data_IF_892560812921
#
_entry.id   IF_892560812921
#
_cell.length_a   1.000
_cell.length_b   1.000
_cell.length_c   1.000
_cell.angle_alpha   90.00
_cell.angle_beta   90.00
_cell.angle_gamma   90.00
#
_symmetry.space_group_name_H-M   'P 1'
#
loop_
_entity.id
_entity.type
_entity.pdbx_description
1 polymer ?
#
# COMPACT_ATOMS: atom_id res chain seq x y z
N UNK A 1 5.83 6.34 -2.16
CA UNK A 1 6.98 5.78 -0.59
C UNK A 1 6.43 5.96 0.70
N UNK A 2 6.40 7.43 1.05
CA UNK A 2 5.70 8.04 2.25
C UNK A 2 5.26 7.05 3.24
N UNK A 3 4.05 7.36 2.34
CA UNK A 3 2.92 6.67 3.06
C UNK A 3 2.60 5.25 3.36
N UNK A 4 3.29 4.45 2.30
CA UNK A 4 3.77 3.08 2.84
C UNK A 4 4.83 3.22 4.56
N UNK A 5 5.71 4.27 4.67
CA UNK A 5 6.56 4.00 5.65
C UNK A 5 5.44 4.96 7.05
N UNK A 6 5.07 5.83 6.84
CA UNK A 6 3.90 6.46 7.95
C UNK A 6 2.71 5.99 8.26
N UNK A 7 1.93 5.57 7.34
CA UNK A 7 0.54 4.86 7.24
C UNK A 7 0.25 3.36 7.15
N UNK A 8 1.20 3.08 6.86
CA UNK A 8 1.25 1.21 6.74
C UNK A 8 0.93 1.01 5.17
N UNK A 9 0.70 2.25 4.59
CA UNK A 9 -0.25 1.67 3.14
C UNK A 9 0.77 0.57 2.70
N UNK A 10 -0.21 -0.69 1.87
CA UNK A 10 0.49 -1.93 1.09
C UNK A 10 0.52 -1.30 -0.13
N UNK A 11 1.65 -1.48 -0.82
CA UNK A 11 2.50 -1.35 -2.22
C UNK A 11 2.21 -2.18 -3.05
N UNK A 12 1.61 -2.76 -3.82
CA UNK A 12 2.28 -4.11 -4.95
C UNK A 12 2.88 -2.82 -6.32
N UNK A 13 3.79 -4.13 -6.21
CA UNK A 13 4.70 -3.18 -7.01
C UNK A 13 4.64 -4.34 -8.94
N UNK A 14 4.02 -3.91 -9.94
CA UNK A 14 3.79 -4.59 -11.25
C UNK A 14 5.37 -3.86 -12.01
N UNK A 15 6.28 -5.55 -12.56
CA UNK A 15 7.26 -4.95 -13.45
C UNK A 15 6.69 -5.54 -14.80
N UNK A 16 6.89 -4.36 -15.69
CA UNK A 16 6.39 -5.05 -17.23
C UNK A 16 7.36 -4.87 -18.14
N UNK A 17 7.56 -5.76 -18.50
CA UNK A 17 9.18 -6.44 -19.39
C UNK A 17 10.35 -5.42 -19.12
N UNK A 18 10.36 -5.12 -18.18
CA UNK A 18 11.38 -4.28 -17.28
C UNK A 18 11.89 -5.39 -16.02
N UNK A 19 13.26 -5.47 -15.79
CA UNK A 19 13.86 -6.02 -15.18
C UNK A 19 14.06 -5.57 -13.56
N UNK A 20 13.04 -6.03 -12.74
CA UNK A 20 13.64 -4.52 -11.52
C UNK A 20 14.66 -4.70 -10.60
N UNK A 21 15.69 -5.38 -11.41
CA UNK A 21 17.39 -4.82 -11.04
C UNK A 21 17.64 -3.74 -11.96
N UNK A 22 17.25 -3.19 -12.86
CA UNK A 22 17.52 -2.13 -13.70
C UNK A 22 16.56 -1.54 -12.98
N UNK A 23 15.29 -1.47 -12.24
CA UNK A 23 14.76 -0.33 -11.42
C UNK A 23 15.41 -0.08 -10.52
N UNK A 24 15.88 -0.92 -9.94
CA UNK A 24 16.79 -0.85 -8.22
C UNK A 24 18.09 -0.22 -8.19
N UNK A 25 18.87 -0.50 -9.33
CA UNK A 25 19.69 0.41 -9.99
C UNK A 25 19.80 1.45 -10.68
N UNK A 26 18.75 1.79 -11.14
CA UNK A 26 18.43 2.84 -11.94
C UNK A 26 19.21 2.54 -13.42
N UNK A 27 19.77 1.18 -14.04
CA UNK A 27 20.61 0.87 -14.88
C UNK A 27 20.45 0.36 -16.12
N UNK A 28 20.62 -0.34 -16.72
CA UNK A 28 19.88 -0.44 -18.40
C UNK A 28 19.22 0.47 -19.02
N UNK A 29 18.34 -0.17 -19.89
CA UNK A 29 17.57 0.77 -20.90
C UNK A 29 16.28 2.05 -19.67
N UNK A 30 16.30 1.47 -18.47
CA UNK A 30 15.49 2.37 -17.51
C UNK A 30 15.95 3.31 -17.25
N UNK A 31 17.53 3.00 -16.74
CA UNK A 31 18.64 4.26 -16.69
C UNK A 31 19.01 4.67 -17.25
N UNK A 32 19.00 4.88 -18.86
CA UNK A 32 19.07 5.74 -20.03
C UNK A 32 17.93 6.94 -20.05
N UNK A 33 16.77 6.47 -19.64
CA UNK A 33 15.49 7.39 -19.62
C UNK A 33 15.59 8.01 -18.20
N UNK A 34 15.65 7.12 -17.43
CA UNK A 34 15.70 7.73 -16.04
C UNK A 34 16.84 9.10 -15.96
N UNK A 35 17.96 8.86 -16.60
CA UNK A 35 18.95 10.08 -16.86
C UNK A 35 18.15 11.03 -17.28
N UNK A 36 17.65 10.80 -18.65
CA UNK A 36 16.83 11.91 -19.24
C UNK A 36 16.11 12.98 -19.02
N UNK A 37 14.93 11.92 -17.90
CA UNK A 37 14.10 12.30 -17.00
C UNK A 37 14.93 13.45 -15.98
N UNK A 38 15.90 13.17 -15.54
CA UNK A 38 16.27 14.23 -14.43
C UNK A 38 17.35 15.19 -15.02
N UNK A 39 17.00 15.23 -16.63
CA UNK A 39 17.61 16.67 -17.04
C UNK A 39 17.29 17.87 -16.43
N UNK A 40 17.71 19.08 -15.73
CA UNK A 40 17.29 19.74 -15.00
C UNK A 40 16.53 20.41 -14.12
N UNK A 41 16.41 19.03 -13.15
CA UNK A 41 15.64 18.50 -11.48
C UNK A 41 16.77 19.20 -10.57
N UNK A 42 16.36 19.07 -9.62
CA UNK A 42 17.22 19.52 -8.43
C UNK A 42 17.73 18.17 -7.78
N UNK A 43 18.68 18.17 -7.18
CA UNK A 43 19.45 16.76 -7.06
C UNK A 43 18.51 16.03 -5.97
N UNK A 44 17.78 17.10 -4.81
CA UNK A 44 16.78 16.50 -3.92
C UNK A 44 15.50 15.66 -4.75
N UNK A 45 15.09 15.98 -6.05
CA UNK A 45 14.17 15.13 -6.21
C UNK A 45 14.22 14.46 -7.14
N UNK A 46 16.11 14.71 -7.78
CA UNK A 46 16.76 13.08 -8.06
C UNK A 46 16.52 12.32 -7.32
N UNK A 47 16.88 12.45 -6.11
CA UNK A 47 17.56 11.31 -4.76
C UNK A 47 16.04 11.02 -4.28
N UNK A 48 15.35 11.98 -4.34
CA UNK A 48 14.03 11.29 -3.69
C UNK A 48 13.36 9.97 -4.52
N UNK A 49 13.04 10.26 -5.90
CA UNK A 49 12.88 9.74 -7.11
C UNK A 49 13.65 8.03 -6.91
N UNK A 50 14.94 8.14 -6.89
CA UNK A 50 16.27 7.40 -6.85
C UNK A 50 15.46 6.43 -5.45
N UNK A 51 15.60 6.68 -4.32
CA UNK A 51 15.33 6.26 -3.13
C UNK A 51 13.68 5.63 -3.26
N UNK A 52 12.66 6.33 -3.97
CA UNK A 52 11.45 5.88 -4.15
C UNK A 52 11.36 4.64 -5.15
N UNK A 53 12.17 4.15 -6.09
CA UNK A 53 12.24 3.32 -7.45
C UNK A 53 13.14 2.27 -6.57
N UNK A 54 13.97 2.29 -5.62
CA UNK A 54 14.79 1.00 -5.03
C UNK A 54 14.09 0.58 -3.83
N UNK A 55 12.67 1.81 -3.32
CA UNK A 55 11.74 0.76 -2.63
C UNK A 55 10.63 0.20 -3.05
N UNK A 56 10.44 0.60 -4.08
CA UNK A 56 9.14 0.08 -5.47
C UNK A 56 9.83 -1.46 -5.63
N UNK A 57 11.15 -1.62 -5.81
CA UNK A 57 12.22 -2.82 -6.42
C UNK A 57 11.91 -3.51 -5.70
N UNK A 58 12.70 -3.42 -4.40
CA UNK A 58 12.54 -4.05 -3.57
C UNK A 58 11.35 -4.62 -2.92
N UNK A 59 10.19 -4.07 -3.13
CA UNK A 59 9.13 -5.00 -2.76
C UNK A 59 8.76 -5.87 -3.56
N UNK A 60 8.89 -5.70 -5.11
CA UNK A 60 8.29 -6.75 -6.46
C UNK A 60 9.25 -8.22 -5.92
N UNK A 61 10.69 -7.56 -5.61
CA UNK A 61 11.96 -8.85 -5.28
C UNK A 61 11.30 -9.67 -4.53
N UNK A 62 10.58 -9.60 -3.41
CA UNK A 62 9.97 -10.12 -2.10
C UNK A 62 9.03 -10.86 -2.87
N UNK A 63 8.32 -10.27 -4.03
CA UNK A 63 7.17 -10.98 -4.44
C UNK A 63 7.25 -11.41 -5.71
N UNK A 64 8.68 -11.29 -6.63
CA UNK A 64 8.45 -11.70 -7.73
C UNK A 64 7.57 -12.96 -8.03
N UNK A 65 6.63 -13.30 -8.69
CA UNK A 65 5.95 -13.85 -9.68
C UNK A 65 6.23 -14.18 -10.82
N UNK A 66 7.05 -15.59 -11.34
CA UNK A 66 7.08 -16.11 -12.86
C UNK A 66 5.83 -16.22 -13.36
N UNK A 67 5.47 -15.22 -14.18
CA UNK A 67 4.51 -15.54 -15.14
C UNK A 67 4.08 -15.62 -16.64
N UNK A 68 3.23 -16.81 -17.07
CA UNK A 68 2.95 -17.43 -18.05
C UNK A 68 2.69 -16.64 -19.91
N UNK A 69 1.28 -15.86 -18.79
CA UNK A 69 0.51 -14.91 -19.69
C UNK A 69 0.43 -13.86 -19.15
N UNK A 70 0.05 -12.50 -20.15
CA UNK A 70 -0.25 -11.41 -19.13
C UNK A 70 -1.97 -11.45 -18.92
N UNK A 71 -3.02 -12.63 -19.51
CA UNK A 71 -4.37 -12.71 -18.65
C UNK A 71 -3.79 -13.47 -16.84
N UNK A 72 -2.79 -14.32 -17.38
CA UNK A 72 -2.74 -14.79 -15.64
C UNK A 72 -2.40 -13.98 -14.72
N UNK A 73 -1.58 -13.09 -15.48
CA UNK A 73 -0.40 -11.75 -14.83
C UNK A 73 -1.89 -11.22 -13.88
N UNK A 74 -2.65 -10.16 -14.69
CA UNK A 74 -3.98 -9.56 -14.61
C UNK A 74 -4.87 -10.41 -13.52
N UNK A 75 -5.38 -11.79 -13.54
CA UNK A 75 -6.02 -12.10 -12.66
C UNK A 75 -5.56 -12.57 -11.59
N UNK A 76 -3.96 -13.03 -11.36
CA UNK A 76 -3.60 -13.02 -10.09
C UNK A 76 -3.16 -11.44 -8.99
N UNK A 77 -3.50 -10.88 -9.96
CA UNK A 77 -3.26 -9.21 -9.29
C UNK A 77 -4.41 -9.04 -9.04
N UNK A 78 -5.46 -9.29 -9.74
CA UNK A 78 -7.14 -9.21 -9.06
C UNK A 78 -7.49 -9.95 -7.99
N UNK A 79 -6.85 -11.14 -7.80
CA UNK A 79 -6.88 -12.06 -6.95
C UNK A 79 -5.97 -11.48 -5.40
N UNK A 80 -4.72 -10.47 -5.72
CA UNK A 80 -3.80 -10.58 -5.03
C UNK A 80 -4.40 -8.80 -3.93
N UNK A 81 -5.00 -8.09 -5.10
CA UNK A 81 -5.56 -7.09 -4.36
C UNK A 81 -6.98 -7.03 -3.55
N UNK A 82 -7.68 -8.17 -4.08
CA UNK A 82 -9.10 -8.56 -3.52
C UNK A 82 -8.90 -9.46 -2.15
N UNK A 83 -7.86 -10.04 -1.93
CA UNK A 83 -7.43 -11.16 -0.64
C UNK A 83 -6.90 -9.47 0.51
N UNK A 84 -5.62 -8.85 -0.10
CA UNK A 84 -5.03 -7.88 0.35
C UNK A 84 -6.22 -6.97 1.24
N UNK A 85 -7.46 -6.56 0.36
CA UNK A 85 -8.54 -5.15 0.83
C UNK A 85 -9.27 -6.41 1.37
N UNK A 86 -9.77 -7.24 1.81
CA UNK A 86 -10.63 -8.40 2.49
C UNK A 86 -9.55 -8.78 3.74
N UNK A 87 -7.93 -8.99 4.11
CA UNK A 87 -7.38 -9.01 5.03
C UNK A 87 -7.60 -7.92 5.62
N UNK A 88 -6.74 -6.77 5.15
CA UNK A 88 -6.76 -5.37 5.52
C UNK A 88 -8.21 -4.84 6.18
N UNK A 89 -8.97 -5.20 6.78
CA UNK A 89 -10.18 -5.00 7.13
C UNK A 89 -10.38 -5.18 8.74
N UNK A 90 -9.31 -4.27 9.33
CA UNK A 90 -10.15 -4.41 10.84
C UNK A 90 -11.12 -3.28 10.87
N UNK A 91 -11.95 -3.25 12.10
CA UNK A 91 -13.31 -2.51 11.96
C UNK A 91 -12.90 -0.70 12.13
N UNK A 92 -11.64 -0.08 11.44
CA UNK A 92 -11.25 1.48 11.62
C UNK A 92 -12.64 2.21 10.95
N UNK A 93 -13.43 1.98 10.66
CA UNK A 93 -14.83 2.89 10.50
C UNK A 93 -15.68 3.30 11.03
N UNK A 94 -15.79 3.04 12.62
CA UNK A 94 -16.11 4.01 13.54
C UNK A 94 -15.09 4.40 14.82
N UNK A 95 -14.89 5.00 14.99
CA UNK A 95 -13.77 5.43 15.77
C UNK A 95 -14.04 6.79 16.43
N UNK A 96 -14.22 7.90 14.93
CA UNK A 96 -14.74 9.01 15.00
C UNK A 96 -16.44 9.27 14.73
N UNK A 97 -17.32 8.88 15.34
CA UNK A 97 -18.47 9.45 15.71
C UNK A 97 -17.84 10.00 17.16
N UNK A 98 -18.07 11.08 17.39
CA UNK A 98 -17.93 12.23 18.55
C UNK A 98 -19.17 11.95 19.09
N UNK A 99 -19.56 11.09 20.12
CA UNK A 99 -21.01 11.13 20.51
C UNK A 99 -21.25 12.62 21.31
N UNK A 100 -22.30 13.91 20.74
CA UNK A 100 -22.52 14.66 20.93
C UNK A 100 -23.36 14.99 21.90
N UNK A 101 -22.83 14.62 22.97
CA UNK A 101 -23.90 14.62 24.61
C UNK A 101 -24.68 15.76 24.41
N UNK A 102 -26.09 15.73 24.27
CA UNK A 102 -26.87 16.05 24.17
C UNK A 102 -27.34 15.66 26.17
N UNK A 103 -26.88 16.37 26.93
CA UNK A 103 -27.88 15.87 28.49
C UNK A 103 -29.00 16.04 28.12
N UNK A 104 -29.77 15.39 28.34
CA UNK A 104 -30.60 15.22 30.14
C UNK A 104 -31.87 14.60 30.25
N UNK A 105 -31.56 14.16 31.64
CA UNK A 105 -32.97 13.60 32.33
C UNK A 105 -32.97 11.77 32.48
N UNK A 106 -32.66 11.28 33.85
CA UNK A 106 -33.66 10.70 34.42
C UNK A 106 -34.25 9.49 34.40
N UNK A 107 -33.75 9.13 35.19
CA UNK A 107 -34.06 7.99 36.59
C UNK A 107 -33.67 6.13 35.87
N UNK A 108 -33.65 5.81 37.05
CA UNK A 108 -33.69 4.51 37.68
C UNK A 108 -33.07 3.06 37.41
N UNK A 109 -32.80 2.16 38.22
CA UNK A 109 -31.76 1.07 37.97
C UNK A 109 -33.08 -0.32 37.88
N UNK A 110 -31.69 -1.06 37.62
CA UNK A 110 -31.88 -2.72 38.27
C UNK A 110 -30.54 -2.66 37.59
N UNK A 111 -29.70 -3.86 38.51
CA UNK A 111 -28.57 -4.69 38.37
C UNK A 111 -28.94 -6.24 38.06
N UNK A 112 -28.87 -7.15 37.05
CA UNK A 112 -29.32 -8.32 36.95
C UNK A 112 -28.02 -8.88 35.65
N UNK A 113 -27.25 -9.89 36.69
CA UNK A 113 -26.04 -10.37 35.79
C UNK A 113 -26.84 -11.80 35.21
N UNK A 114 -26.05 -12.59 34.40
CA UNK A 114 -26.51 -13.10 33.01
C UNK A 114 -27.26 -14.65 33.26
N UNK A 115 -27.64 -14.76 32.02
CA UNK A 115 -27.58 -16.51 31.97
C UNK A 115 -27.34 -16.76 30.06
N UNK A 116 -26.27 -17.82 30.19
CA UNK A 116 -26.23 -18.28 28.54
C UNK A 116 -26.94 -19.21 28.53
N UNK A 117 -27.27 -19.63 27.24
CA UNK A 117 -28.23 -20.66 27.12
C UNK A 117 -27.40 -21.25 25.71
#
# INVERSE_FOLDING_TARGET
MKCRKELGQIVMAVFYEVDPSDIKKQTGDFGKVFIKTCKGRKKEEINKWSKALEGVATIAEEHSRNWDTEAVMIEKIAIDVSNTLNNSTPSIFFDSLVQINGSSYGKSGNSITPRFG
#
